data_IF_675806182666
#
_entry.id   IF_675806182666
#
_cell.length_a   1.000
_cell.length_b   1.000
_cell.length_c   1.000
_cell.angle_alpha   90.00
_cell.angle_beta   90.00
_cell.angle_gamma   90.00
#
_symmetry.space_group_name_H-M   'P 1'
#
loop_
_entity.id
_entity.type
_entity.pdbx_description
1 polymer ?
#
# COMPACT_ATOMS: atom_id res chain seq x y z
N UNK A 1 11.42 5.76 21.86
CA UNK A 1 10.88 4.46 22.30
C UNK A 1 12.33 3.76 22.28
N UNK A 2 12.12 3.05 23.71
CA UNK A 2 13.30 3.04 24.73
C UNK A 2 13.41 1.52 24.12
N UNK A 3 12.63 0.64 23.39
CA UNK A 3 12.74 -0.88 23.10
C UNK A 3 12.34 -1.11 21.47
N UNK A 4 12.40 -0.16 20.95
CA UNK A 4 13.18 -0.62 19.29
C UNK A 4 14.21 -0.81 19.20
N UNK A 5 14.43 -1.72 17.40
CA UNK A 5 15.57 -1.95 17.72
C UNK A 5 16.68 -1.36 17.13
N UNK A 6 17.95 -0.44 17.15
CA UNK A 6 18.08 0.63 17.14
C UNK A 6 18.81 0.92 15.69
N UNK A 7 18.58 -0.78 14.68
CA UNK A 7 19.22 -0.60 13.59
C UNK A 7 17.82 -0.53 12.68
N UNK A 8 16.83 -0.65 13.00
CA UNK A 8 15.38 -0.62 12.65
C UNK A 8 15.22 0.92 12.38
N UNK A 9 15.06 1.41 13.68
CA UNK A 9 15.49 3.18 13.95
C UNK A 9 15.94 3.92 12.80
N UNK A 10 17.05 3.32 12.84
CA UNK A 10 18.40 4.30 11.47
C UNK A 10 17.96 4.07 10.21
N UNK A 11 17.42 2.75 9.84
CA UNK A 11 16.75 2.48 8.47
C UNK A 11 15.99 3.12 8.35
N UNK A 12 14.58 3.76 9.06
CA UNK A 12 13.76 3.98 8.81
C UNK A 12 13.49 5.44 9.05
N UNK A 13 14.63 5.81 9.76
CA UNK A 13 14.79 7.20 9.38
C UNK A 13 15.60 7.98 8.70
N UNK A 14 16.00 7.23 7.68
CA UNK A 14 16.72 7.48 6.49
C UNK A 14 15.12 8.40 5.24
N UNK A 15 15.54 9.16 4.79
CA UNK A 15 14.40 9.83 4.51
C UNK A 15 14.69 9.79 2.90
N UNK A 16 13.20 9.38 2.69
CA UNK A 16 13.05 8.47 1.22
C UNK A 16 13.45 9.71 0.14
N UNK A 17 13.60 10.99 0.51
CA UNK A 17 14.01 12.15 -0.37
C UNK A 17 15.20 12.55 -0.79
N UNK A 18 15.89 12.09 -0.04
CA UNK A 18 17.39 11.28 -0.09
C UNK A 18 17.53 10.72 -0.76
N UNK A 19 16.89 9.63 -1.34
CA UNK A 19 16.89 8.56 -2.38
C UNK A 19 16.35 8.36 -3.67
N UNK A 20 17.28 8.45 -4.62
CA UNK A 20 16.58 8.20 -5.96
C UNK A 20 15.47 7.23 -6.03
N UNK A 21 13.96 7.63 -6.53
CA UNK A 21 13.33 7.07 -6.35
C UNK A 21 13.28 5.71 -7.12
N UNK A 22 14.20 4.96 -8.00
CA UNK A 22 14.28 4.18 -8.54
C UNK A 22 14.78 3.19 -8.09
N UNK A 23 15.64 3.83 -6.51
CA UNK A 23 16.42 2.79 -5.46
C UNK A 23 16.00 2.55 -4.32
N UNK A 24 14.61 2.77 -3.99
CA UNK A 24 13.88 2.98 -3.21
C UNK A 24 13.18 0.97 -2.81
N UNK A 25 13.35 0.49 -3.85
CA UNK A 25 13.16 -1.00 -3.75
C UNK A 25 14.48 -1.70 -2.77
N UNK A 26 15.56 -1.12 -2.91
CA UNK A 26 16.32 -2.22 -1.70
C UNK A 26 16.33 -1.39 -0.27
N UNK A 27 16.11 -0.26 0.38
CA UNK A 27 15.90 0.12 1.89
C UNK A 27 14.41 -0.71 1.92
N UNK A 28 13.39 -0.35 1.00
CA UNK A 28 12.22 -1.46 1.22
C UNK A 28 12.29 -3.07 1.39
N UNK A 29 13.29 -3.45 0.85
CA UNK A 29 13.74 -4.69 1.03
C UNK A 29 14.71 -5.16 2.00
N UNK A 30 15.02 -4.38 2.28
CA UNK A 30 16.09 -4.34 3.74
C UNK A 30 14.77 -3.72 4.82
N UNK A 31 14.35 -3.29 4.74
CA UNK A 31 13.13 -3.13 6.28
C UNK A 31 12.36 -4.51 6.40
N UNK A 32 11.92 -5.03 5.46
CA UNK A 32 11.45 -5.92 5.30
C UNK A 32 12.13 -7.29 5.70
N UNK A 33 13.05 -7.74 5.59
CA UNK A 33 13.85 -8.43 5.98
C UNK A 33 13.89 -8.24 7.60
N UNK A 34 14.00 -7.03 7.93
CA UNK A 34 14.28 -6.93 9.34
C UNK A 34 13.32 -6.49 9.83
N UNK A 35 12.04 -6.21 9.55
CA UNK A 35 10.93 -6.32 10.49
C UNK A 35 10.49 -8.02 10.26
N UNK A 36 10.22 -9.09 9.29
CA UNK A 36 10.50 -10.26 9.76
C UNK A 36 11.30 -10.89 10.43
N UNK A 37 12.60 -10.72 10.63
CA UNK A 37 12.68 -10.89 11.26
C UNK A 37 12.62 -10.86 12.88
N UNK A 38 12.16 -9.45 12.90
CA UNK A 38 12.03 -9.16 14.77
C UNK A 38 10.62 -9.60 14.80
N UNK A 39 9.53 -9.92 13.97
CA UNK A 39 7.90 -9.92 14.02
C UNK A 39 7.79 -11.81 14.14
N UNK A 40 8.93 -12.40 13.05
CA UNK A 40 8.53 -13.94 13.18
C UNK A 40 9.28 -14.54 13.04
N UNK A 41 10.94 -13.83 13.58
CA UNK A 41 11.84 -14.79 14.34
C UNK A 41 11.56 -15.12 15.87
N UNK A 42 11.01 -16.10 16.85
CA UNK A 42 11.09 -15.98 17.76
C UNK A 42 11.79 -16.77 18.88
N UNK A 43 13.42 -16.81 17.91
CA UNK A 43 14.50 -17.66 18.89
C UNK A 43 15.20 -16.27 19.06
N UNK A 44 14.97 -14.83 18.83
CA UNK A 44 15.30 -13.22 19.63
C UNK A 44 14.09 -13.13 20.26
N UNK A 45 14.03 -13.22 21.27
CA UNK A 45 12.43 -12.35 22.18
C UNK A 45 13.27 -10.94 21.97
N UNK A 46 13.35 -10.30 21.09
CA UNK A 46 13.22 -8.45 20.92
C UNK A 46 12.79 -7.84 21.95
N UNK A 47 12.99 -6.92 22.66
CA UNK A 47 12.20 -6.50 23.92
C UNK A 47 11.26 -5.38 22.95
N UNK A 48 10.71 -5.19 21.89
CA UNK A 48 9.71 -4.86 21.17
C UNK A 48 8.77 -6.03 20.59
N UNK A 49 7.30 -6.24 20.81
CA UNK A 49 6.62 -6.37 20.39
C UNK A 49 6.37 -5.96 18.45
N UNK A 50 5.32 -6.70 18.08
CA UNK A 50 4.84 -6.80 16.56
C UNK A 50 4.54 -4.63 16.55
N UNK A 51 3.97 -4.53 17.24
CA UNK A 51 3.50 -3.67 17.59
C UNK A 51 4.11 -2.22 17.56
N UNK A 52 5.04 -2.22 18.37
CA UNK A 52 6.15 -1.29 18.22
C UNK A 52 6.69 -1.30 16.87
N UNK A 53 7.05 -2.16 16.28
CA UNK A 53 7.94 -2.18 15.31
C UNK A 53 6.90 -2.03 13.94
N UNK A 54 5.60 -1.95 14.17
CA UNK A 54 4.76 -1.40 13.43
C UNK A 54 4.62 0.12 13.13
N UNK A 55 4.45 0.11 14.40
CA UNK A 55 4.65 1.89 14.95
C UNK A 55 5.60 2.49 14.07
N UNK A 56 6.70 1.86 14.55
CA UNK A 56 7.89 2.66 13.83
C UNK A 56 7.50 2.54 12.22
N UNK A 57 7.52 1.49 11.87
CA UNK A 57 6.97 1.57 10.63
C UNK A 57 6.27 2.80 9.75
N UNK A 58 5.29 2.45 10.05
CA UNK A 58 3.97 3.27 9.87
C UNK A 58 4.54 5.10 9.73
N UNK A 59 4.81 5.31 10.80
CA UNK A 59 4.95 6.66 11.65
C UNK A 59 6.56 7.34 11.10
N UNK A 60 7.41 6.31 10.37
CA UNK A 60 8.82 7.17 9.71
C UNK A 60 8.75 6.73 8.36
N UNK A 61 9.02 7.65 7.38
CA UNK A 61 9.59 7.61 6.14
C UNK A 61 8.59 7.74 4.97
N UNK A 62 7.33 7.65 5.76
CA UNK A 62 6.06 7.18 4.54
C UNK A 62 6.61 5.95 4.04
N UNK A 63 6.83 4.84 4.17
CA UNK A 63 7.56 3.80 3.68
C UNK A 63 6.48 2.48 3.52
N UNK A 64 5.66 2.67 4.31
CA UNK A 64 4.09 1.56 3.91
C UNK A 64 3.81 2.31 2.20
N UNK A 65 3.58 3.51 2.54
CA UNK A 65 3.15 4.41 1.50
C UNK A 65 3.89 4.06 0.32
N UNK A 66 4.78 4.18 0.31
CA UNK A 66 6.35 3.51 -0.97
C UNK A 66 5.96 2.25 -0.87
N UNK A 67 5.71 1.53 -0.17
CA UNK A 67 5.98 0.31 -1.06
C UNK A 67 4.45 -0.10 -1.38
N UNK A 68 3.06 0.46 -1.31
CA UNK A 68 2.11 0.13 -2.04
C UNK A 68 2.12 1.16 -3.70
N UNK A 69 2.97 2.07 -3.92
CA UNK A 69 3.42 2.96 -4.93
C UNK A 69 4.05 1.67 -5.54
N UNK A 70 5.38 1.29 -5.08
CA UNK A 70 6.29 0.53 -6.00
C UNK A 70 5.60 -0.60 -5.98
N UNK A 71 4.62 -1.62 -5.67
CA UNK A 71 3.75 -2.30 -5.94
C UNK A 71 2.96 -1.85 -7.15
N UNK A 72 2.55 -1.34 -7.42
CA UNK A 72 1.42 -0.77 -8.42
C UNK A 72 2.69 -0.11 -9.98
N UNK A 73 3.32 0.34 -9.36
CA UNK A 73 4.30 0.88 -10.11
C UNK A 73 5.11 0.06 -11.20
N UNK A 74 5.44 -1.32 -10.37
CA UNK A 74 6.33 -2.55 -10.93
C UNK A 74 5.86 -2.93 -11.88
N UNK A 75 6.35 -3.12 -13.10
CA UNK A 75 5.83 -3.84 -14.45
C UNK A 75 6.23 -5.46 -13.78
N UNK A 76 7.22 -5.51 -13.38
CA UNK A 76 7.60 -7.23 -12.74
C UNK A 76 6.75 -8.05 -11.79
N UNK A 77 7.17 -9.04 -11.27
CA UNK A 77 5.57 -9.60 -10.29
C UNK A 77 6.25 -8.88 -8.73
N UNK A 78 5.13 -8.56 -8.28
CA UNK A 78 4.92 -8.23 -6.96
C UNK A 78 6.05 -8.58 -6.34
N UNK A 79 6.85 -8.12 -5.65
CA UNK A 79 8.09 -8.58 -4.78
C UNK A 79 7.58 -9.33 -3.70
N UNK A 80 7.69 -9.81 -2.88
CA UNK A 80 7.11 -10.96 -2.05
C UNK A 80 7.86 -9.67 -0.72
N UNK A 81 8.40 -9.36 -0.47
CA UNK A 81 9.11 -8.27 0.84
C UNK A 81 8.46 -7.34 0.65
N UNK A 82 7.77 -6.44 -0.47
CA UNK A 82 6.71 -5.32 -0.84
C UNK A 82 5.64 -5.90 -0.02
N UNK A 83 4.88 -6.68 -0.72
CA UNK A 83 3.82 -7.67 -0.10
C UNK A 83 3.85 -8.18 1.74
N UNK A 84 4.37 -8.02 1.69
CA UNK A 84 5.30 -8.49 3.45
C UNK A 84 4.72 -7.82 4.19
N UNK A 85 5.57 -6.10 4.02
CA UNK A 85 4.91 -4.79 4.41
C UNK A 85 3.71 -4.26 4.44
N UNK A 86 3.32 -4.31 3.26
CA UNK A 86 1.82 -3.89 2.83
C UNK A 86 0.60 -5.26 4.19
N UNK A 87 0.93 -6.13 3.83
CA UNK A 87 0.20 -7.16 5.02
C UNK A 87 0.68 -6.51 6.20
N UNK A 88 1.66 -6.56 6.68
CA UNK A 88 1.82 -6.07 7.78
C UNK A 88 1.89 -4.72 8.56
N UNK A 89 1.37 -3.55 7.31
CA UNK A 89 1.27 -2.44 7.69
C UNK A 89 -0.66 -2.67 8.06
N UNK A 90 -1.31 -3.46 7.58
CA UNK A 90 -2.33 -3.41 8.20
C UNK A 90 -2.75 -3.90 9.39
N UNK A 91 -2.07 -5.18 9.39
CA UNK A 91 -2.88 -6.20 10.18
C UNK A 91 -1.48 -6.81 10.98
N UNK A 92 -0.69 -6.12 11.84
CA UNK A 92 0.82 -6.00 12.37
C UNK A 92 0.75 -6.81 13.52
N UNK A 93 -0.65 -7.51 14.17
CA UNK A 93 -0.84 -8.53 14.94
C UNK A 93 -1.26 -10.09 14.30
N UNK A 94 -1.50 -9.77 13.08
CA UNK A 94 -1.47 -11.36 12.32
C UNK A 94 -0.50 -12.46 12.11
N UNK A 95 -0.27 -13.41 12.35
CA UNK A 95 0.37 -14.63 12.22
C UNK A 95 1.11 -14.75 11.20
N UNK A 96 1.93 -15.37 10.73
CA UNK A 96 2.72 -15.70 9.35
C UNK A 96 2.03 -16.18 8.50
N UNK A 97 0.64 -17.29 8.86
CA UNK A 97 -0.21 -17.77 8.23
C UNK A 97 -1.77 -17.07 7.51
N UNK A 98 -1.96 -15.90 8.37
CA UNK A 98 -3.01 -14.58 8.17
C UNK A 98 -1.95 -13.96 7.12
N UNK A 99 -1.20 -13.92 7.30
CA UNK A 99 0.09 -12.53 6.60
C UNK A 99 0.00 -13.50 5.50
N UNK A 100 0.57 -14.51 5.45
CA UNK A 100 0.91 -15.02 3.94
C UNK A 100 -0.69 -15.41 3.01
N UNK A 101 -1.50 -15.62 3.62
CA UNK A 101 -3.19 -15.22 2.82
C UNK A 101 -3.49 -13.80 2.60
N UNK A 102 -3.10 -12.92 3.10
CA UNK A 102 -3.16 -11.67 2.94
C UNK A 102 -2.43 -11.18 1.73
N UNK A 103 -0.98 -11.44 1.91
CA UNK A 103 -0.25 -11.14 0.92
C UNK A 103 -0.26 -12.16 -0.81
N UNK A 104 -1.06 -12.99 -0.67
CA UNK A 104 -1.54 -14.43 -1.64
C UNK A 104 -2.56 -13.70 -2.39
N UNK A 105 -3.90 -13.12 -1.78
CA UNK A 105 -4.51 -12.25 -2.50
C UNK A 105 -4.51 -10.72 -2.93
N UNK A 106 -3.42 -10.02 -2.07
CA UNK A 106 -3.11 -8.94 -2.84
C UNK A 106 -2.75 -9.23 -4.12
N UNK A 107 -1.30 -10.11 -4.06
CA UNK A 107 -0.48 -10.29 -5.22
C UNK A 107 -1.88 -10.58 -6.26
N UNK A 108 -2.76 -11.71 -6.07
CA UNK A 108 -4.01 -11.75 -7.09
C UNK A 108 -5.16 -10.13 -7.96
N UNK A 109 -5.10 -9.68 -6.90
CA UNK A 109 -5.56 -8.46 -7.18
C UNK A 109 -4.28 -7.63 -7.72
N UNK A 110 -3.05 -7.62 -7.74
CA UNK A 110 -2.00 -6.75 -8.37
C UNK A 110 -1.78 -7.33 -9.98
N UNK A 111 -2.08 -8.72 -9.84
CA UNK A 111 -1.88 -9.77 -11.18
C UNK A 111 -3.26 -8.95 -12.04
N UNK A 112 -4.15 -9.15 -11.35
CA UNK A 112 -5.19 -9.06 -12.39
C UNK A 112 -4.99 -7.73 -12.73
N UNK A 113 -5.16 -6.77 -12.17
CA UNK A 113 -4.86 -4.70 -12.28
C UNK A 113 -3.94 -5.02 -13.70
N UNK A 114 -2.69 -5.87 -13.45
CA UNK A 114 -2.00 -5.76 -14.44
C UNK A 114 -2.12 -6.18 -16.08
N UNK A 115 -2.90 -7.47 -15.47
CA UNK A 115 -3.51 -7.88 -16.52
C UNK A 115 -4.69 -6.69 -17.45
N UNK A 116 -5.41 -6.31 -16.69
CA UNK A 116 -6.26 -4.96 -17.08
C UNK A 116 -5.99 -3.89 -18.19
N UNK A 117 -4.47 -3.66 -17.73
CA UNK A 117 -3.76 -2.54 -18.19
C UNK A 117 -3.63 -3.00 -19.58
N UNK A 118 -2.91 -4.41 -19.51
CA UNK A 118 -2.82 -4.93 -20.92
C UNK A 118 -3.97 -5.26 -22.30
N UNK A 119 -5.19 -4.84 -22.02
CA UNK A 119 -6.74 -5.31 -22.19
C UNK A 119 -7.04 -3.97 -23.02
N UNK A 120 -7.21 -4.15 -24.29
CA UNK A 120 -7.75 -2.96 -24.85
C UNK A 120 -8.90 -2.15 -24.44
N UNK A 121 -9.78 -2.60 -23.94
CA UNK A 121 -10.53 -1.59 -22.68
C UNK A 121 -10.44 -1.75 -21.48
N UNK A 122 -10.08 -0.19 -20.38
CA UNK A 122 -10.48 -0.78 -19.16
C UNK A 122 -11.73 0.04 -18.83
N UNK A 123 -12.57 -0.75 -18.10
CA UNK A 123 -13.83 -0.45 -17.52
C UNK A 123 -13.27 -0.20 -15.75
N UNK A 124 -14.53 0.59 -15.31
CA UNK A 124 -14.57 0.99 -13.69
C UNK A 124 -15.01 -0.09 -13.17
N UNK A 125 -15.82 -1.22 -14.19
CA UNK A 125 -16.66 -2.68 -13.69
C UNK A 125 -15.83 -3.69 -13.58
N UNK A 126 -14.74 -3.78 -14.59
CA UNK A 126 -13.51 -4.54 -14.57
C UNK A 126 -12.63 -4.89 -13.11
N UNK A 127 -12.27 -3.07 -13.12
CA UNK A 127 -11.42 -2.82 -11.94
C UNK A 127 -12.09 -3.37 -10.73
N UNK A 128 -13.39 -2.86 -10.50
CA UNK A 128 -14.49 -3.55 -9.52
C UNK A 128 -14.78 -5.05 -9.19
N UNK A 129 -14.39 -5.41 -10.27
CA UNK A 129 -14.71 -7.32 -10.29
C UNK A 129 -13.14 -7.92 -9.98
N UNK A 130 -12.29 -7.10 -10.65
CA UNK A 130 -10.61 -7.14 -9.93
C UNK A 130 -10.45 -7.61 -8.62
N UNK A 131 -11.09 -6.43 -8.02
CA UNK A 131 -11.36 -5.93 -6.57
C UNK A 131 -12.22 -6.99 -5.60
N UNK A 132 -13.26 -7.22 -5.90
CA UNK A 132 -14.44 -8.08 -5.73
C UNK A 132 -14.14 -9.57 -5.79
N UNK A 133 -13.23 -10.66 -6.85
CA UNK A 133 -13.18 -11.66 -6.81
C UNK A 133 -12.45 -12.03 -5.95
N UNK A 134 -11.77 -11.82 -4.57
CA UNK A 134 -11.05 -12.20 -3.65
C UNK A 134 -12.38 -12.32 -2.53
N UNK A 135 -13.53 -11.97 -2.90
CA UNK A 135 -14.77 -11.84 -2.04
C UNK A 135 -15.69 -13.76 -1.90
N UNK A 136 -15.29 -14.45 -2.53
CA UNK A 136 -16.13 -15.77 -2.56
C UNK A 136 -15.58 -16.88 -1.27
N UNK A 137 -14.78 -16.58 -0.45
CA UNK A 137 -14.64 -17.60 0.61
C UNK A 137 -14.54 -16.50 2.20
N UNK A 138 -15.47 -16.77 2.42
CA UNK A 138 -15.59 -16.13 4.21
C UNK A 138 -15.66 -15.36 4.58
N UNK A 139 -16.42 -14.50 5.00
CA UNK A 139 -16.23 -12.89 6.04
C UNK A 139 -15.00 -12.84 6.23
N UNK A 140 -14.59 -12.52 5.24
CA UNK A 140 -12.83 -11.73 5.71
C UNK A 140 -12.71 -10.58 6.51
N UNK A 141 -11.52 -10.55 7.00
CA UNK A 141 -11.15 -9.23 7.80
C UNK A 141 -11.83 -8.25 7.10
N UNK A 142 -12.02 -7.02 7.91
CA UNK A 142 -12.56 -5.70 7.27
C UNK A 142 -10.85 -5.00 6.79
N UNK A 143 -9.60 -5.39 7.52
CA UNK A 143 -8.20 -4.82 6.83
C UNK A 143 -8.04 -5.06 5.55
N UNK A 144 -7.91 -6.34 5.15
CA UNK A 144 -7.55 -6.73 4.22
C UNK A 144 -8.15 -6.17 2.60
N UNK A 145 -9.86 -6.25 3.01
CA UNK A 145 -10.09 -5.02 2.00
C UNK A 145 -9.87 -3.83 2.10
N UNK A 146 -9.46 -2.72 3.03
CA UNK A 146 -9.18 -2.00 2.94
C UNK A 146 -7.90 -1.77 2.14
N UNK A 147 -7.04 -2.38 2.60
CA UNK A 147 -5.47 -2.59 1.60
C UNK A 147 -6.16 -3.25 0.00
N UNK A 148 -6.93 -3.75 -0.01
CA UNK A 148 -7.30 -4.23 -1.56
C UNK A 148 -7.58 -2.55 -1.98
N UNK A 149 -8.27 -1.73 -1.28
CA UNK A 149 -9.03 -0.18 -1.77
C UNK A 149 -8.09 0.54 -1.79
N UNK A 150 -6.69 0.67 -0.72
CA UNK A 150 -5.54 1.58 -0.73
C UNK A 150 -4.90 1.13 -2.28
N UNK A 151 -4.58 0.19 -2.74
CA UNK A 151 -3.85 -0.22 -3.99
C UNK A 151 -4.84 0.23 -5.36
N UNK A 152 -6.39 0.10 -5.34
CA UNK A 152 -7.03 0.36 -6.08
C UNK A 152 -6.83 2.01 -6.47
N UNK A 153 -6.51 2.60 -5.57
CA UNK A 153 -6.54 4.13 -5.34
C UNK A 153 -5.10 3.91 -5.63
N UNK A 154 -4.09 3.74 -5.31
CA UNK A 154 -2.76 4.12 -5.69
C UNK A 154 -2.75 3.91 -7.42
N UNK A 155 -3.32 2.65 -7.66
CA UNK A 155 -3.45 2.12 -9.43
C UNK A 155 -4.09 3.53 -10.01
N UNK A 156 -5.32 3.83 -9.74
CA UNK A 156 -5.80 4.95 -10.03
C UNK A 156 -5.23 6.35 -10.21
N UNK A 157 -4.24 6.61 -9.14
CA UNK A 157 -3.37 7.85 -9.11
C UNK A 157 -2.07 7.81 -9.99
N UNK A 158 -1.46 6.57 -10.29
CA UNK A 158 0.08 6.71 -10.61
C UNK A 158 0.10 5.59 -11.95
N UNK A 159 -0.85 5.35 -12.27
CA UNK A 159 -1.51 4.50 -13.81
C UNK A 159 -2.22 5.53 -14.22
N UNK A 160 -1.53 5.94 -15.82
CA UNK A 160 -2.20 7.64 -16.69
C UNK A 160 -3.71 6.75 -17.23
N UNK A 161 -3.37 5.72 -17.87
CA UNK A 161 -4.83 4.76 -18.47
C UNK A 161 -5.87 4.50 -17.56
N UNK A 162 -5.25 4.45 -16.51
CA UNK A 162 -6.84 4.65 -15.47
C UNK A 162 -7.29 6.13 -15.10
N UNK A 163 -6.70 7.06 -15.21
CA UNK A 163 -7.03 8.48 -15.10
C UNK A 163 -8.77 8.57 -16.12
N UNK A 164 -9.05 8.11 -16.91
CA UNK A 164 -9.69 8.53 -17.68
C UNK A 164 -11.16 7.54 -16.47
N UNK A 165 -11.01 6.89 -15.86
CA UNK A 165 -12.04 5.99 -15.02
C UNK A 165 -11.94 6.39 -13.38
N UNK A 166 -10.95 7.07 -13.43
CA UNK A 166 -10.97 6.99 -12.19
C UNK A 166 -12.49 8.04 -10.85
N UNK A 167 -12.33 8.50 -11.65
CA UNK A 167 -14.15 9.33 -10.47
C UNK A 167 -15.08 7.96 -11.00
N UNK A 168 -15.16 7.61 -11.92
CA UNK A 168 -16.44 6.28 -11.66
C UNK A 168 -15.71 5.00 -11.22
N UNK A 169 -15.12 4.93 -11.00
CA UNK A 169 -13.97 3.37 -10.01
C UNK A 169 -14.47 4.67 -8.58
N UNK A 170 -14.17 5.53 -8.43
CA UNK A 170 -14.21 5.98 -6.72
C UNK A 170 -15.38 6.85 -6.69
N UNK A 171 -16.72 6.90 -7.22
CA UNK A 171 -17.97 6.83 -7.03
C UNK A 171 -18.51 5.14 -6.45
N UNK A 172 -17.87 4.10 -7.29
CA UNK A 172 -18.17 2.68 -7.29
C UNK A 172 -17.60 2.33 -5.73
N UNK A 173 -16.25 2.87 -5.35
CA UNK A 173 -15.93 2.03 -4.32
C UNK A 173 -16.50 3.31 -3.05
N UNK A 174 -16.69 4.54 -2.92
CA UNK A 174 -17.67 4.76 -2.21
C UNK A 174 -19.10 5.16 -1.86
N UNK A 175 -19.97 4.00 -1.79
CA UNK A 175 -20.99 4.08 -1.28
C UNK A 175 -21.41 4.00 0.09
N UNK A 176 -20.72 4.41 0.96
CA UNK A 176 -21.19 5.10 2.24
C UNK A 176 -20.30 5.76 2.65
N UNK A 177 -20.72 6.69 3.19
CA UNK A 177 -20.00 7.89 4.31
C UNK A 177 -18.70 7.24 4.83
N UNK A 178 -18.82 6.28 5.71
CA UNK A 178 -17.45 6.13 5.78
C UNK A 178 -16.40 5.57 5.32
N UNK A 179 -16.98 5.13 3.69
CA UNK A 179 -16.23 4.61 2.48
C UNK A 179 -15.26 6.20 1.77
N UNK A 180 -15.93 6.86 2.18
CA UNK A 180 -16.30 8.78 1.42
C UNK A 180 -14.86 9.05 2.48
N UNK A 181 -15.21 8.84 3.48
CA UNK A 181 -13.75 9.62 4.76
C UNK A 181 -12.78 8.96 4.56
N UNK A 182 -12.54 7.59 4.40
CA UNK A 182 -11.33 6.84 4.44
C UNK A 182 -10.58 6.92 3.07
N UNK A 183 -11.57 7.69 1.99
CA UNK A 183 -10.84 7.97 0.67
C UNK A 183 -10.39 9.06 0.56
N UNK A 184 -11.20 10.10 1.07
CA UNK A 184 -10.75 11.79 1.79
C UNK A 184 -9.03 11.49 2.74
N UNK A 185 -8.73 10.73 3.10
CA UNK A 185 -8.26 10.73 4.09
C UNK A 185 -6.82 10.34 3.16
N UNK A 186 -6.96 9.03 2.72
CA UNK A 186 -6.12 8.63 1.51
C UNK A 186 -5.57 9.74 0.48
N UNK A 187 -6.45 10.42 0.01
CA UNK A 187 -6.12 11.65 -1.07
C UNK A 187 -5.25 12.52 -0.06
N UNK A 188 -5.73 12.86 0.69
CA UNK A 188 -5.28 14.22 1.79
C UNK A 188 -3.35 13.80 1.87
N UNK A 189 -3.53 12.57 2.48
CA UNK A 189 -2.38 11.87 3.21
C UNK A 189 -1.34 12.01 1.71
N UNK A 190 -2.10 11.19 0.74
CA UNK A 190 -1.00 11.05 -0.14
C UNK A 190 -0.25 12.45 -0.76
N UNK A 191 -1.39 13.64 -0.84
CA UNK A 191 -0.93 14.39 -1.41
C UNK A 191 0.16 15.23 -0.39
N UNK A 192 -0.21 15.13 1.35
CA UNK A 192 0.75 16.25 2.05
C UNK A 192 1.81 15.13 1.78
N UNK A 193 2.23 14.01 1.34
CA UNK A 193 2.98 13.54 1.65
C UNK A 193 3.80 13.52 0.30
N UNK A 194 3.19 13.79 -0.65
CA UNK A 194 4.41 14.05 -1.81
C UNK A 194 4.73 15.31 -1.97
N UNK A 195 4.01 16.20 -0.94
CA UNK A 195 4.66 17.72 -0.86
C UNK A 195 5.64 17.64 -0.15
N UNK A 196 5.92 16.71 1.17
CA UNK A 196 7.02 16.89 1.92
C UNK A 196 8.18 16.04 1.60
N UNK A 197 7.82 14.67 0.59
CA UNK A 197 8.96 14.29 -0.05
C UNK A 197 9.46 14.99 -1.13
N UNK A 198 8.85 16.02 -1.74
CA UNK A 198 9.34 16.96 -2.80
C UNK A 198 9.08 16.00 -3.76
N UNK A 199 7.89 15.14 -4.26
CA UNK A 199 8.11 14.10 -5.51
C UNK A 199 7.40 15.42 -6.39
N UNK A 200 7.88 14.60 -7.81
CA UNK A 200 7.59 15.20 -9.38
C UNK A 200 6.10 14.27 -9.59
N UNK A 201 5.47 14.44 -8.85
CA UNK A 201 4.00 13.82 -9.45
C UNK A 201 2.62 14.50 -10.10
N UNK A 202 3.19 15.47 -11.02
CA UNK A 202 2.70 16.54 -11.53
C UNK A 202 1.35 15.74 -12.18
N UNK A 203 1.44 15.21 -13.16
CA UNK A 203 -0.04 15.16 -13.36
C UNK A 203 -1.01 13.78 -11.87
N UNK A 204 -0.12 12.77 -11.05
CA UNK A 204 -1.00 11.95 -9.92
C UNK A 204 -1.66 13.14 -9.05
N UNK A 205 -0.87 14.30 -8.76
CA UNK A 205 -1.31 15.49 -7.81
C UNK A 205 -2.84 16.36 -8.55
N UNK A 206 -2.56 16.25 -9.65
CA UNK A 206 -3.87 16.94 -10.17
C UNK A 206 -4.76 16.74 -10.02
N UNK A 207 -4.89 15.07 -10.68
CA UNK A 207 -5.83 14.20 -10.41
C UNK A 207 -6.35 13.93 -8.88
N UNK A 208 -5.57 13.84 -7.99
CA UNK A 208 -5.66 13.38 -6.58
C UNK A 208 -6.83 15.32 -5.90
N UNK A 209 -6.53 16.14 -6.50
CA UNK A 209 -6.50 16.86 -6.37
C UNK A 209 -8.34 17.47 -6.54
N UNK A 210 -8.51 17.44 -7.76
CA UNK A 210 -10.04 17.10 -8.56
C UNK A 210 -10.74 16.06 -7.80
N UNK A 211 -10.35 14.70 -7.69
CA UNK A 211 -10.92 13.50 -7.01
C UNK A 211 -11.26 14.23 -5.68
N UNK A 212 -10.78 14.78 -4.88
CA UNK A 212 -10.84 15.26 -3.45
C UNK A 212 -11.86 16.50 -3.47
N UNK A 213 -12.11 17.20 -4.32
CA UNK A 213 -13.32 18.66 -4.69
C UNK A 213 -14.47 17.89 -5.35
N UNK A 214 -14.48 16.32 -5.27
CA UNK A 214 -15.92 15.84 -5.81
C UNK A 214 -16.66 15.04 -4.47
N UNK A 215 -15.57 14.63 -3.58
CA UNK A 215 -15.60 14.04 -2.10
C UNK A 215 -16.43 14.95 -1.44
#
# INVERSE_FOLDING_TARGET
FPYGSPSLVVVLLQHPKEIPQELWHQPLKHISEMLREIVEDQTHRSHGGPFECWFLFIHFGGWADIAAEQLVMSEAEPPEALLWLLAFSYSPCDGSLQRAQTMAEVKAVLIRLKKLLGSPSLSAKDLQAAAAESRDRDPRPPLCQQLIRRLLLNFLLWIPRAHVIAREVLTLLAPTDELTHEMTGFLDQTLYRWDHLRMEATRPRKLARELLSEL
#
